data_IF_353728255940
#
_entry.id   IF_353728255940
#
_cell.length_a   1.000
_cell.length_b   1.000
_cell.length_c   1.000
_cell.angle_alpha   90.00
_cell.angle_beta   90.00
_cell.angle_gamma   90.00
#
_symmetry.space_group_name_H-M   'P 1'
#
loop_
_entity.id
_entity.type
_entity.pdbx_description
1 polymer ?
#
# COMPACT_ATOMS: atom_id res chain seq x y z
N UNK A 1 15.61 8.94 -58.06
CA UNK A 1 14.27 9.28 -58.21
C UNK A 1 13.46 7.74 -57.87
N UNK A 2 13.47 7.47 -56.51
CA UNK A 2 12.51 8.54 -55.32
C UNK A 2 11.88 6.62 -54.70
N UNK A 3 11.62 6.76 -54.01
CA UNK A 3 10.90 7.35 -53.00
C UNK A 3 11.49 6.88 -51.25
N UNK A 4 12.32 6.80 -50.67
CA UNK A 4 12.64 6.23 -49.49
C UNK A 4 13.00 7.46 -48.17
N UNK A 5 12.28 8.63 -48.01
CA UNK A 5 12.22 9.46 -47.52
C UNK A 5 10.51 9.85 -46.56
N UNK A 6 10.29 8.93 -46.20
CA UNK A 6 8.92 9.22 -45.59
C UNK A 6 8.34 8.23 -44.36
N UNK A 7 9.38 7.14 -43.76
CA UNK A 7 8.87 6.48 -42.41
C UNK A 7 9.87 6.96 -41.10
N UNK A 8 10.91 7.84 -41.10
CA UNK A 8 11.91 8.10 -40.46
C UNK A 8 11.02 9.18 -39.27
N UNK A 9 9.78 9.59 -39.45
CA UNK A 9 8.95 10.41 -38.18
C UNK A 9 8.04 10.00 -36.95
N UNK A 10 8.37 8.71 -36.75
CA UNK A 10 7.12 8.47 -35.51
C UNK A 10 7.79 7.22 -34.52
N UNK A 11 9.17 7.78 -34.49
CA UNK A 11 10.03 6.54 -33.33
C UNK A 11 10.31 8.15 -32.46
N UNK A 12 10.04 8.25 -31.52
CA UNK A 12 10.54 9.57 -30.44
C UNK A 12 11.98 9.32 -30.25
N UNK A 13 12.74 9.26 -31.14
CA UNK A 13 14.38 9.05 -30.81
C UNK A 13 14.19 10.78 -30.73
N UNK A 14 14.50 11.29 -29.40
CA UNK A 14 14.54 12.98 -29.25
C UNK A 14 16.14 13.10 -29.97
N UNK A 15 15.44 14.17 -30.93
CA UNK A 15 16.68 14.96 -31.41
C UNK A 15 17.77 15.77 -30.43
N UNK A 16 18.69 15.00 -29.89
CA UNK A 16 20.02 15.01 -28.57
C UNK A 16 20.81 16.50 -28.81
N UNK A 17 19.93 17.19 -29.27
CA UNK A 17 20.65 18.64 -29.16
C UNK A 17 20.02 19.48 -28.74
N UNK A 18 18.92 19.53 -27.78
CA UNK A 18 18.42 20.50 -27.13
C UNK A 18 19.36 20.67 -25.61
N UNK A 19 19.73 22.06 -25.08
CA UNK A 19 20.93 21.82 -24.10
C UNK A 19 20.60 21.41 -23.14
N UNK A 20 21.19 20.20 -22.13
CA UNK A 20 20.93 19.94 -20.94
C UNK A 20 20.58 20.60 -20.12
N UNK A 21 19.31 20.73 -19.27
CA UNK A 21 19.63 21.80 -18.35
C UNK A 21 20.99 21.07 -17.56
N UNK A 22 21.61 22.06 -16.70
CA UNK A 22 22.88 21.36 -15.68
C UNK A 22 21.73 21.01 -14.87
N UNK A 23 22.32 19.63 -14.21
CA UNK A 23 22.11 19.13 -12.82
C UNK A 23 21.91 20.02 -11.78
N UNK A 24 20.99 20.72 -11.59
CA UNK A 24 20.28 21.24 -10.20
C UNK A 24 19.97 20.46 -8.66
N UNK A 25 20.44 20.09 -7.71
CA UNK A 25 20.24 18.82 -6.88
C UNK A 25 18.84 19.96 -6.07
N UNK A 26 19.12 21.27 -5.87
CA UNK A 26 17.71 22.02 -5.45
C UNK A 26 16.30 21.71 -6.07
N UNK A 27 16.77 21.85 -7.27
CA UNK A 27 15.79 21.22 -8.31
C UNK A 27 14.43 19.88 -7.77
N UNK A 28 15.61 18.59 -7.82
CA UNK A 28 14.79 17.56 -7.32
C UNK A 28 14.56 17.11 -5.74
N UNK A 29 14.48 18.24 -4.99
CA UNK A 29 14.68 18.42 -3.44
C UNK A 29 13.23 19.09 -3.67
N UNK A 30 13.10 20.53 -4.36
CA UNK A 30 12.06 21.44 -4.31
C UNK A 30 10.78 20.18 -5.10
N UNK A 31 11.20 19.43 -6.33
CA UNK A 31 9.81 18.74 -6.59
C UNK A 31 9.21 17.49 -5.29
N UNK A 32 10.37 16.96 -4.84
CA UNK A 32 9.96 15.87 -3.50
C UNK A 32 9.01 16.72 -2.68
N UNK A 33 9.45 17.98 -2.21
CA UNK A 33 9.21 18.45 -1.34
C UNK A 33 7.81 18.79 -1.50
N UNK A 34 7.48 19.59 -2.82
CA UNK A 34 5.84 19.73 -2.99
C UNK A 34 4.95 18.60 -3.33
N UNK A 35 5.95 17.50 -3.52
CA UNK A 35 5.07 16.20 -3.59
C UNK A 35 4.73 15.86 -2.17
N UNK A 36 5.51 15.81 -1.03
CA UNK A 36 5.53 15.37 0.18
C UNK A 36 4.47 16.57 1.10
N UNK A 37 4.61 17.80 0.83
CA UNK A 37 3.55 18.50 1.01
C UNK A 37 2.00 18.57 0.84
N UNK A 38 1.98 17.97 -0.93
CA UNK A 38 0.47 17.77 -1.09
C UNK A 38 -0.16 16.23 -0.52
N UNK A 39 0.84 15.52 -0.31
CA UNK A 39 0.52 14.35 0.78
C UNK A 39 -0.09 14.63 2.12
N UNK A 40 0.76 15.57 2.24
CA UNK A 40 0.27 15.92 3.67
C UNK A 40 -0.55 16.75 4.07
N UNK A 41 -1.17 17.63 2.64
CA UNK A 41 -2.26 18.65 2.46
C UNK A 41 -3.59 17.64 2.34
N UNK A 42 -3.35 16.40 1.31
CA UNK A 42 -4.06 15.12 1.90
C UNK A 42 -4.51 14.58 2.67
N UNK A 43 -4.13 15.26 3.93
CA UNK A 43 -3.91 14.13 5.06
C UNK A 43 -3.50 12.58 5.46
N UNK A 44 -2.64 12.30 4.19
CA UNK A 44 -2.02 10.90 4.52
C UNK A 44 -0.89 10.82 5.54
N UNK A 45 -0.10 12.10 6.22
CA UNK A 45 0.65 11.91 7.24
C UNK A 45 0.68 13.51 7.77
N UNK A 46 1.18 13.34 8.79
CA UNK A 46 1.00 15.27 9.30
C UNK A 46 2.51 15.91 8.97
N UNK A 47 2.41 17.20 8.54
CA UNK A 47 3.17 17.45 7.75
C UNK A 47 4.41 18.44 8.59
N UNK A 48 4.13 17.94 10.07
CA UNK A 48 5.30 18.24 11.23
C UNK A 48 6.31 16.83 11.06
N UNK A 49 5.87 16.08 9.75
CA UNK A 49 6.40 14.83 9.63
C UNK A 49 7.80 15.04 8.85
N UNK A 50 7.11 16.11 7.88
CA UNK A 50 8.48 16.19 6.64
C UNK A 50 9.17 17.16 7.27
N UNK A 51 10.67 16.73 7.11
CA UNK A 51 12.04 17.29 7.64
C UNK A 51 12.35 18.05 6.45
N UNK A 52 13.31 18.94 6.35
CA UNK A 52 14.29 19.52 5.44
C UNK A 52 15.76 19.91 5.97
N UNK A 53 16.52 20.07 4.84
CA UNK A 53 17.59 20.30 5.22
C UNK A 53 17.96 21.75 6.10
N UNK A 54 19.06 21.94 6.83
CA UNK A 54 20.01 20.83 7.59
C UNK A 54 19.54 20.16 7.41
N UNK A 55 20.37 18.87 7.80
CA UNK A 55 19.75 17.21 8.53
C UNK A 55 20.55 16.95 9.75
N UNK A 56 19.71 16.75 10.73
CA UNK A 56 20.29 16.57 12.17
C UNK A 56 19.79 15.00 12.70
N UNK A 57 21.00 13.98 12.62
CA UNK A 57 22.29 13.87 12.16
C UNK A 57 22.41 14.36 10.81
N UNK A 58 23.35 15.16 10.38
CA UNK A 58 23.85 14.97 9.14
C UNK A 58 23.82 13.57 8.74
N UNK A 59 24.11 13.93 6.98
CA UNK A 59 24.66 12.80 5.99
C UNK A 59 25.69 12.21 6.10
N UNK A 60 26.45 10.83 6.97
CA UNK A 60 27.33 10.05 6.75
C UNK A 60 28.71 10.58 5.58
N UNK A 61 28.69 11.46 4.72
CA UNK A 61 29.63 12.02 3.83
C UNK A 61 30.62 10.54 3.45
N UNK A 62 31.54 10.47 4.35
CA UNK A 62 32.47 9.52 4.30
C UNK A 62 32.05 8.04 4.01
N UNK A 63 31.12 7.63 4.45
CA UNK A 63 30.04 6.49 4.36
C UNK A 63 28.99 6.39 3.05
N UNK A 64 29.22 7.86 2.31
CA UNK A 64 28.34 7.91 1.10
C UNK A 64 29.35 7.57 -0.04
N UNK A 65 30.60 8.55 0.30
CA UNK A 65 32.30 8.17 -0.69
C UNK A 65 32.24 6.45 -0.53
N UNK A 66 32.03 6.16 0.62
CA UNK A 66 32.90 4.42 1.02
C UNK A 66 31.95 3.57 -0.48
N UNK A 67 30.53 3.85 -0.54
CA UNK A 67 29.76 3.02 -0.97
C UNK A 67 30.09 3.40 -2.97
N UNK A 68 30.82 4.26 -2.86
CA UNK A 68 31.21 4.62 -4.34
C UNK A 68 30.12 5.74 -5.29
N UNK A 69 29.54 6.72 -4.32
CA UNK A 69 28.66 7.40 -4.78
C UNK A 69 29.50 8.93 -5.67
N UNK A 70 29.27 9.16 -6.51
CA UNK A 70 29.92 10.13 -6.94
C UNK A 70 29.09 11.56 -6.17
N UNK A 71 30.14 13.05 -6.43
CA UNK A 71 29.63 13.98 -5.52
C UNK A 71 28.42 14.49 -5.45
N UNK A 72 28.21 14.54 -7.02
CA UNK A 72 26.48 15.45 -7.09
C UNK A 72 25.55 14.71 -6.50
N UNK A 73 25.78 13.13 -6.59
CA UNK A 73 24.15 12.16 -5.99
C UNK A 73 24.71 12.77 -4.44
N UNK A 74 25.87 12.86 -3.73
CA UNK A 74 26.29 13.08 -2.33
C UNK A 74 26.00 14.89 -2.15
N UNK A 75 26.01 15.57 -2.73
CA UNK A 75 25.48 17.05 -2.78
C UNK A 75 23.73 16.66 -2.51
N UNK A 76 23.15 16.31 -3.63
CA UNK A 76 21.86 15.67 -3.54
C UNK A 76 21.20 14.98 -2.61
N UNK A 77 21.99 14.15 -1.84
CA UNK A 77 21.65 13.60 -0.40
C UNK A 77 21.51 14.64 0.47
N UNK A 78 22.90 15.72 0.59
CA UNK A 78 22.25 16.73 1.98
C UNK A 78 21.19 17.68 1.36
N UNK A 79 20.82 17.62 0.47
CA UNK A 79 19.69 18.89 0.51
C UNK A 79 18.16 18.13 0.40
N UNK A 80 17.73 16.49 -0.24
CA UNK A 80 16.85 16.16 -0.19
C UNK A 80 16.00 15.99 1.31
N UNK A 81 14.29 16.37 1.02
CA UNK A 81 13.41 16.36 2.04
C UNK A 81 13.60 14.67 2.68
N UNK A 82 12.66 14.46 3.78
CA UNK A 82 12.80 13.39 3.72
C UNK A 82 11.38 13.19 4.81
N UNK A 83 10.94 12.08 5.02
CA UNK A 83 9.45 11.78 5.83
C UNK A 83 9.70 11.05 7.21
N UNK A 84 9.86 11.77 8.42
CA UNK A 84 10.55 10.96 10.04
C UNK A 84 8.77 9.85 10.34
N UNK A 85 9.12 9.00 10.97
CA UNK A 85 8.53 8.37 11.73
C UNK A 85 7.76 7.48 10.63
N UNK A 86 7.97 7.34 9.39
CA UNK A 86 7.36 6.05 8.16
C UNK A 86 8.54 5.74 7.66
N UNK A 87 8.11 4.50 7.86
CA UNK A 87 8.86 3.15 7.06
C UNK A 87 8.36 2.02 6.22
N UNK A 88 9.04 0.91 6.10
CA UNK A 88 8.22 0.21 5.11
C UNK A 88 7.09 -0.07 5.55
N UNK A 89 6.25 -0.76 4.32
CA UNK A 89 4.57 -0.77 4.55
C UNK A 89 3.65 0.49 4.17
N UNK A 90 4.74 1.67 4.38
CA UNK A 90 3.72 3.04 4.28
C UNK A 90 3.63 3.33 2.89
N UNK A 91 3.58 2.65 2.29
CA UNK A 91 3.54 2.76 0.27
C UNK A 91 3.55 3.77 0.38
N UNK A 92 4.90 4.14 -0.26
CA UNK A 92 4.74 5.44 -0.81
C UNK A 92 4.93 5.08 -2.48
N UNK A 93 4.75 6.47 -3.21
CA UNK A 93 4.70 6.51 -5.02
C UNK A 93 4.49 4.46 -5.18
N UNK A 94 3.09 4.22 -5.54
CA UNK A 94 3.02 3.11 -6.38
C UNK A 94 4.16 1.89 -5.50
N UNK A 95 3.39 1.32 -4.12
CA UNK A 95 3.87 0.62 -3.05
C UNK A 95 5.17 0.64 -2.28
N UNK A 96 5.88 1.61 -2.92
CA UNK A 96 7.49 2.15 -2.34
C UNK A 96 7.10 2.47 -1.06
N UNK A 97 8.55 2.84 -0.39
CA UNK A 97 8.67 3.42 1.09
C UNK A 97 9.58 4.87 0.87
N UNK A 98 8.88 5.18 2.06
CA UNK A 98 9.79 6.75 2.00
C UNK A 98 11.07 6.98 2.95
N UNK A 99 11.95 7.00 2.41
CA UNK A 99 13.48 6.56 2.29
C UNK A 99 13.88 7.95 3.51
N UNK A 100 15.16 7.66 4.58
CA UNK A 100 15.70 8.73 5.28
C UNK A 100 16.95 8.17 5.07
N UNK A 101 17.71 9.14 4.41
CA UNK A 101 19.16 8.50 4.20
C UNK A 101 20.04 9.34 5.07
N UNK A 102 19.63 9.83 6.22
CA UNK A 102 20.70 9.91 7.24
C UNK A 102 20.70 8.34 8.04
N UNK A 103 20.17 7.41 7.76
CA UNK A 103 20.31 6.02 8.07
C UNK A 103 21.18 5.84 7.05
N UNK A 104 22.24 4.90 7.49
CA UNK A 104 23.33 4.17 6.62
C UNK A 104 23.21 2.65 6.24
N UNK A 105 21.75 1.85 6.83
CA UNK A 105 21.16 1.26 5.94
C UNK A 105 20.38 1.12 4.80
N UNK A 106 19.67 2.47 4.75
CA UNK A 106 19.12 2.76 3.84
C UNK A 106 19.78 3.31 2.50
N UNK A 107 20.78 4.00 2.91
CA UNK A 107 22.35 4.25 2.03
C UNK A 107 22.69 3.02 0.96
N UNK A 108 22.84 2.13 2.36
CA UNK A 108 23.84 0.96 1.77
C UNK A 108 22.35 0.10 0.87
N UNK A 109 21.48 -0.03 0.96
CA UNK A 109 20.46 -0.89 0.17
C UNK A 109 20.12 -0.09 -0.46
N UNK A 110 20.22 1.37 -0.98
CA UNK A 110 19.91 2.23 -2.42
C UNK A 110 21.38 1.49 -3.26
N UNK A 111 22.11 0.29 -2.72
CA UNK A 111 22.81 0.40 -4.11
C UNK A 111 22.49 -0.99 -4.60
N UNK A 112 21.54 -1.66 -3.93
CA UNK A 112 20.86 -3.23 -4.24
C UNK A 112 19.28 -3.13 -3.65
N UNK A 113 18.50 -2.01 -4.61
CA UNK A 113 17.26 -1.77 -4.20
C UNK A 113 16.46 -2.89 -4.55
N UNK A 114 16.56 -3.63 -5.35
CA UNK A 114 15.64 -4.99 -5.60
C UNK A 114 15.79 -6.05 -4.65
N UNK A 115 17.05 -6.35 -3.65
CA UNK A 115 17.88 -7.63 -2.94
C UNK A 115 18.02 -8.33 -4.14
N UNK A 116 18.81 -8.09 -5.16
CA UNK A 116 19.44 -8.82 -6.33
C UNK A 116 21.03 -9.69 -5.66
N UNK A 117 21.34 -9.39 -4.47
CA UNK A 117 22.60 -9.52 -3.69
C UNK A 117 23.62 -9.96 -5.12
N UNK A 118 24.13 -8.50 -5.57
CA UNK A 118 24.86 -8.67 -6.87
C UNK A 118 26.33 -8.67 -6.06
N UNK A 119 26.97 -9.48 -7.44
CA UNK A 119 28.35 -10.32 -6.51
C UNK A 119 29.26 -9.54 -8.30
N UNK A 120 30.38 -9.15 -8.08
CA UNK A 120 31.66 -8.44 -8.98
C UNK A 120 31.38 -7.47 -9.59
N UNK A 121 31.78 -6.67 -10.08
CA UNK A 121 31.78 -5.20 -10.71
C UNK A 121 30.44 -5.13 -12.12
N UNK A 122 30.03 -3.89 -12.55
CA UNK A 122 29.28 -3.49 -12.97
C UNK A 122 28.75 -4.51 -14.66
N UNK A 123 29.82 -4.85 -15.22
CA UNK A 123 29.69 -5.74 -16.41
C UNK A 123 29.36 -7.41 -16.18
N UNK A 124 29.75 -7.62 -15.00
CA UNK A 124 29.64 -9.10 -14.34
C UNK A 124 27.94 -9.58 -14.61
N UNK A 125 27.57 -10.94 -14.98
CA UNK A 125 26.34 -11.51 -15.23
C UNK A 125 25.39 -10.95 -13.77
N UNK A 126 26.11 -11.23 -13.10
CA UNK A 126 25.32 -10.72 -11.52
C UNK A 126 25.76 -9.59 -11.03
N UNK A 127 26.40 -9.02 -11.82
CA UNK A 127 27.15 -7.20 -11.34
C UNK A 127 26.49 -6.70 -10.41
N UNK A 128 27.15 -5.53 -10.16
CA UNK A 128 26.57 -4.49 -9.33
C UNK A 128 25.71 -3.72 -10.83
N UNK A 129 24.56 -2.65 -10.17
CA UNK A 129 23.94 -2.61 -11.39
C UNK A 129 23.88 -1.18 -11.47
N UNK A 130 23.50 -0.47 -9.74
CA UNK A 130 23.12 0.65 -9.47
C UNK A 130 24.24 1.69 -9.83
N UNK A 131 24.31 2.77 -10.76
CA UNK A 131 25.50 3.54 -10.92
C UNK A 131 25.89 4.58 -10.20
N UNK A 132 27.20 4.93 -9.91
CA UNK A 132 27.79 6.06 -8.75
C UNK A 132 27.24 6.92 -8.81
N UNK A 133 26.65 7.53 -10.08
CA UNK A 133 25.66 8.60 -10.51
C UNK A 133 24.40 8.70 -10.12
N UNK A 134 23.76 7.85 -10.24
CA UNK A 134 22.18 7.37 -9.73
C UNK A 134 22.32 6.88 -7.74
N UNK A 135 21.16 7.83 -7.90
CA UNK A 135 20.16 7.54 -6.33
C UNK A 135 19.06 7.37 -6.33
N UNK A 136 18.83 5.84 -5.87
CA UNK A 136 17.80 5.91 -5.52
C UNK A 136 16.96 6.54 -4.92
N UNK A 137 15.62 7.12 -5.13
CA UNK A 137 14.34 8.12 -4.59
C UNK A 137 14.19 7.40 -2.98
N UNK A 138 13.87 6.33 -3.21
CA UNK A 138 12.86 5.69 -2.19
C UNK A 138 13.25 3.84 -2.05
N UNK A 139 13.01 3.76 -0.87
CA UNK A 139 12.92 2.29 -0.50
C UNK A 139 11.88 1.52 -1.13
N UNK A 140 12.43 0.17 -1.65
CA UNK A 140 11.38 -0.67 -2.50
C UNK A 140 10.09 -1.07 -1.87
N UNK A 141 9.69 -0.94 -0.36
CA UNK A 141 9.25 -1.51 0.25
C UNK A 141 8.89 -2.79 0.36
N UNK A 142 7.60 -3.19 0.73
CA UNK A 142 7.01 -4.90 0.54
C UNK A 142 6.43 -4.53 -1.07
N UNK A 143 7.42 -5.41 -1.76
CA UNK A 143 7.06 -5.51 -3.21
C UNK A 143 6.94 -4.46 -4.42
N UNK A 144 6.87 -3.16 -4.01
CA UNK A 144 6.88 -1.46 -4.25
C UNK A 144 8.09 -1.25 -5.48
N UNK A 145 7.72 0.23 -6.15
CA UNK A 145 8.28 0.52 -7.10
C UNK A 145 9.56 1.13 -6.01
N UNK A 146 10.35 1.04 -7.40
CA UNK A 146 11.85 1.40 -7.18
C UNK A 146 12.14 2.52 -8.23
N UNK A 147 12.38 4.26 -7.79
CA UNK A 147 12.97 5.20 -8.40
C UNK A 147 14.48 5.54 -8.37
N UNK A 148 15.17 5.07 -10.00
CA UNK A 148 15.89 5.44 -9.71
C UNK A 148 16.14 7.06 -10.49
N UNK A 149 17.38 8.26 -9.99
CA UNK A 149 17.25 9.45 -10.53
C UNK A 149 18.77 9.33 -10.63
N UNK A 150 18.85 9.93 -11.95
CA UNK A 150 20.51 10.10 -12.88
C UNK A 150 20.75 11.30 -12.61
N UNK A 151 22.04 11.72 -11.97
CA UNK A 151 22.31 13.41 -11.53
C UNK A 151 22.52 13.62 -12.93
N UNK A 152 23.48 12.48 -14.08
CA UNK A 152 23.55 13.52 -15.32
C UNK A 152 22.92 13.63 -16.40
N UNK A 153 21.14 13.45 -17.01
CA UNK A 153 20.64 13.41 -17.44
C UNK A 153 19.05 14.44 -16.63
N UNK A 154 18.79 14.12 -15.70
CA UNK A 154 17.88 14.57 -14.85
C UNK A 154 16.56 13.76 -14.53
N UNK A 155 17.02 12.66 -15.08
CA UNK A 155 16.06 11.65 -15.15
C UNK A 155 15.37 10.49 -13.87
N UNK A 156 14.52 10.05 -14.00
CA UNK A 156 14.14 8.90 -13.36
C UNK A 156 13.11 7.64 -14.27
N UNK A 157 13.79 6.95 -13.78
CA UNK A 157 13.28 5.52 -14.01
C UNK A 157 12.44 4.67 -12.98
N UNK A 158 11.64 4.50 -12.95
CA UNK A 158 10.59 4.13 -11.74
C UNK A 158 10.49 2.16 -12.50
N UNK A 159 10.75 1.25 -11.58
CA UNK A 159 10.21 -0.26 -11.68
C UNK A 159 9.82 -0.89 -10.81
N UNK A 160 9.07 -1.68 -11.07
CA UNK A 160 8.82 -3.02 -10.53
C UNK A 160 9.95 -3.81 -9.62
N UNK A 161 9.78 -4.20 -7.75
CA UNK A 161 10.34 -4.80 -7.19
C UNK A 161 10.62 -6.18 -7.47
N UNK A 162 11.72 -6.67 -8.37
CA UNK A 162 11.75 -7.66 -9.26
C UNK A 162 12.20 -7.73 -10.57
N UNK A 163 13.19 -6.84 -10.96
CA UNK A 163 14.07 -6.10 -11.76
C UNK A 163 14.37 -7.47 -12.95
N UNK A 164 14.22 -7.41 -14.33
CA UNK A 164 13.93 -8.16 -15.08
C UNK A 164 12.77 -9.02 -15.26
N UNK A 165 11.45 -9.19 -14.80
CA UNK A 165 9.97 -9.56 -14.50
C UNK A 165 9.23 -9.07 -14.22
N UNK A 166 9.03 -7.84 -13.31
CA UNK A 166 8.09 -7.07 -13.21
C UNK A 166 7.49 -5.69 -14.19
N UNK A 167 8.89 -5.62 -14.94
CA UNK A 167 8.82 -4.28 -15.64
C UNK A 167 8.55 -3.17 -15.19
N UNK A 168 8.36 -1.99 -16.21
CA UNK A 168 8.53 -0.45 -15.64
C UNK A 168 7.22 -0.31 -15.00
N UNK A 169 7.37 0.57 -14.11
CA UNK A 169 6.02 1.03 -12.79
C UNK A 169 5.72 2.32 -13.38
N UNK A 170 6.37 2.87 -13.91
CA UNK A 170 5.95 4.24 -14.63
C UNK A 170 4.94 4.17 -15.14
N UNK A 171 3.17 4.58 -14.78
CA UNK A 171 2.18 4.36 -15.54
C UNK A 171 1.79 5.23 -16.66
N UNK A 172 2.84 6.15 -16.95
CA UNK A 172 2.98 7.00 -18.89
C UNK A 172 3.33 6.13 -19.60
N UNK A 173 3.90 4.94 -19.16
CA UNK A 173 4.32 3.72 -20.20
C UNK A 173 3.31 2.72 -20.13
N UNK A 174 2.05 2.79 -19.69
CA UNK A 174 1.31 1.33 -19.74
C UNK A 174 0.61 1.61 -21.12
N UNK A 175 0.28 0.21 -21.48
CA UNK A 175 -0.22 0.75 -22.83
C UNK A 175 0.48 0.92 -23.91
N UNK A 176 1.37 2.20 -23.88
CA UNK A 176 2.27 2.23 -24.96
C UNK A 176 3.68 1.50 -25.55
N UNK A 177 3.83 0.49 -24.54
CA UNK A 177 4.68 -0.74 -24.82
C UNK A 177 3.62 -2.40 -24.30
N UNK A 178 4.41 -3.28 -24.95
CA UNK A 178 4.37 -4.95 -24.34
C UNK A 178 4.19 -5.01 -22.95
N UNK A 179 3.48 -5.33 -22.21
CA UNK A 179 3.59 -6.22 -21.13
C UNK A 179 5.26 -6.36 -20.60
N UNK A 180 6.37 -6.85 -21.41
CA UNK A 180 7.88 -6.68 -21.60
C UNK A 180 8.36 -5.70 -21.67
N UNK A 181 8.46 -4.61 -21.02
CA UNK A 181 8.83 -2.81 -21.36
C UNK A 181 10.22 -3.06 -20.85
N UNK A 182 11.19 -4.06 -21.15
CA UNK A 182 12.50 -3.81 -21.44
C UNK A 182 12.62 -3.12 -23.42
N UNK A 183 13.38 -2.05 -23.51
CA UNK A 183 13.45 -1.94 -24.60
C UNK A 183 14.13 -2.92 -24.75
N UNK A 184 13.88 -3.68 -26.41
CA UNK A 184 14.37 -4.37 -27.31
C UNK A 184 16.14 -4.62 -26.96
N UNK A 185 16.65 -5.38 -25.92
CA UNK A 185 17.87 -6.12 -25.36
C UNK A 185 17.96 -5.40 -23.67
N UNK A 186 17.58 -6.44 -23.10
CA UNK A 186 18.13 -6.23 -21.88
C UNK A 186 19.95 -6.52 -22.27
N UNK A 187 20.86 -5.85 -21.02
CA UNK A 187 22.04 -5.54 -21.58
C UNK A 187 22.84 -6.85 -21.31
N UNK A 188 23.66 -7.39 -22.22
CA UNK A 188 23.79 -8.28 -22.75
C UNK A 188 24.83 -9.60 -21.77
N UNK A 189 25.21 -8.69 -20.90
CA UNK A 189 26.00 -9.29 -19.50
C UNK A 189 25.03 -9.19 -18.20
N UNK A 190 24.89 -8.38 -17.83
CA UNK A 190 24.79 -7.67 -16.75
C UNK A 190 23.22 -7.89 -16.28
N UNK A 191 22.18 -8.98 -15.88
CA UNK A 191 20.87 -9.19 -16.23
C UNK A 191 19.83 -7.64 -15.10
N UNK A 192 21.26 -7.55 -13.89
CA UNK A 192 20.50 -6.53 -12.95
C UNK A 192 20.31 -5.03 -13.47
N UNK A 193 21.12 -4.59 -15.11
CA UNK A 193 20.97 -3.57 -15.13
C UNK A 193 19.80 -3.01 -15.75
N UNK A 194 19.77 -1.48 -15.40
CA UNK A 194 18.16 -1.04 -15.89
C UNK A 194 17.84 0.11 -16.94
N UNK A 195 18.89 0.60 -17.60
CA UNK A 195 18.93 1.41 -18.24
C UNK A 195 18.41 1.15 -19.70
N UNK A 196 17.95 0.03 -19.86
CA UNK A 196 17.07 -0.62 -20.77
C UNK A 196 15.46 -0.27 -20.79
N UNK A 197 14.79 0.28 -19.68
CA UNK A 197 14.16 0.65 -19.09
C UNK A 197 13.91 2.10 -19.56
N UNK A 198 12.59 2.56 -20.18
CA UNK A 198 12.42 3.89 -20.89
C UNK A 198 12.31 4.90 -19.32
N UNK A 199 12.97 5.88 -19.20
CA UNK A 199 13.02 6.60 -18.67
C UNK A 199 12.19 8.20 -19.14
N UNK A 200 12.16 9.33 -18.10
CA UNK A 200 11.46 10.30 -18.37
C UNK A 200 12.31 11.74 -17.01
N UNK A 201 12.37 12.99 -17.91
CA UNK A 201 12.24 14.10 -16.94
C UNK A 201 11.97 13.84 -15.75
N UNK A 202 12.78 14.02 -14.35
CA UNK A 202 12.09 13.95 -13.24
C UNK A 202 10.83 15.64 -13.16
N UNK A 203 10.50 16.23 -13.53
CA UNK A 203 9.95 17.47 -13.39
C UNK A 203 8.56 16.64 -14.45
N UNK A 204 8.44 16.37 -15.02
CA UNK A 204 7.51 15.94 -15.73
C UNK A 204 7.12 14.55 -15.25
N UNK A 205 8.02 13.76 -14.81
CA UNK A 205 7.08 12.59 -13.67
C UNK A 205 6.74 13.31 -12.54
N UNK A 206 7.20 14.09 -11.82
CA UNK A 206 6.16 14.70 -10.14
C UNK A 206 5.38 15.97 -10.94
N UNK A 207 5.93 16.14 -12.09
CA UNK A 207 4.55 16.78 -12.17
C UNK A 207 3.08 15.82 -12.85
N UNK A 208 3.11 14.44 -13.25
CA UNK A 208 1.86 13.73 -13.83
C UNK A 208 1.49 13.03 -12.30
N UNK A 209 2.37 12.67 -11.75
CA UNK A 209 2.19 12.20 -10.07
C UNK A 209 1.12 13.28 -9.14
N UNK A 210 1.55 14.27 -9.30
CA UNK A 210 1.12 15.60 -8.54
C UNK A 210 -0.90 15.92 -9.26
N UNK A 211 -0.32 15.72 -10.69
CA UNK A 211 -2.16 15.64 -11.09
C UNK A 211 -2.55 14.65 -10.77
N UNK A 212 -2.43 13.54 -10.83
CA UNK A 212 -3.09 12.06 -10.56
C UNK A 212 -3.21 12.24 -8.70
N UNK A 213 -2.88 12.83 -7.82
CA UNK A 213 -3.13 13.39 -6.81
C UNK A 213 -4.51 14.32 -6.51
N UNK A 214 -3.94 15.39 -7.52
CA UNK A 214 -4.92 16.84 -7.76
C UNK A 214 -6.50 16.25 -8.43
N UNK A 215 -6.23 15.44 -9.02
CA UNK A 215 -7.52 14.64 -9.92
C UNK A 215 -8.25 13.58 -9.04
N UNK A 216 -7.49 13.08 -8.24
CA UNK A 216 -7.87 11.68 -7.77
C UNK A 216 -8.01 10.24 -8.30
N UNK A 217 -7.29 10.78 -9.05
CA UNK A 217 -7.01 9.07 -10.17
C UNK A 217 -5.77 8.35 -8.83
N UNK A 218 -5.20 9.09 -8.21
CA UNK A 218 -4.80 8.26 -7.05
C UNK A 218 -5.14 9.14 -5.93
N UNK A 219 -5.52 8.41 -4.90
CA UNK A 219 -5.76 8.40 -3.52
C UNK A 219 -5.01 8.06 -2.27
N UNK A 220 -4.41 9.14 -1.98
CA UNK A 220 -3.44 8.35 -0.19
C UNK A 220 -3.58 8.54 0.39
N UNK A 221 -4.26 7.30 1.23
CA UNK A 221 -5.44 7.31 2.63
C UNK A 221 -4.64 6.46 3.74
N UNK A 222 -4.91 6.47 4.35
CA UNK A 222 -4.33 5.01 5.53
C UNK A 222 -6.00 5.00 6.46
N UNK A 223 -5.91 3.54 6.13
CA UNK A 223 -7.62 2.43 6.08
C UNK A 223 -6.95 1.30 7.26
N UNK A 224 -5.61 0.72 6.77
CA UNK A 224 -5.08 -0.46 8.04
C UNK A 224 -3.77 -0.17 7.31
N UNK A 225 -3.12 0.99 7.20
CA UNK A 225 -1.81 0.93 6.73
C UNK A 225 -1.98 2.51 5.61
N UNK A 226 -1.05 3.11 5.40
CA UNK A 226 -0.86 4.16 4.24
C UNK A 226 -0.81 3.63 3.27
N UNK A 227 -1.83 4.00 2.31
CA UNK A 227 -1.53 3.45 0.76
C UNK A 227 -2.04 4.42 -0.06
N UNK A 228 -2.17 3.97 -1.35
CA UNK A 228 -2.52 4.78 -2.70
C UNK A 228 -3.71 4.03 -3.31
N UNK A 229 -4.92 4.24 -3.30
CA UNK A 229 -5.90 4.19 -4.08
C UNK A 229 -5.44 4.09 -5.27
N UNK A 230 -5.79 3.70 -6.39
CA UNK A 230 -6.59 3.69 -7.63
C UNK A 230 -7.69 3.03 -8.13
N UNK A 231 -7.97 3.92 -9.56
CA UNK A 231 -9.64 3.33 -9.34
C UNK A 231 -9.41 1.75 -9.86
N UNK A 232 -8.71 1.12 -9.78
CA UNK A 232 -8.78 -0.15 -10.02
C UNK A 232 -8.80 -1.00 -8.63
N UNK A 233 -8.59 0.08 -7.52
CA UNK A 233 -9.64 -0.41 -5.98
C UNK A 233 -11.09 -0.55 -5.63
N UNK A 234 -11.65 -0.52 -6.77
CA UNK A 234 -13.30 -0.61 -7.15
C UNK A 234 -14.01 0.45 -5.82
N UNK A 235 -14.56 -0.25 -4.95
CA UNK A 235 -15.63 0.48 -4.03
C UNK A 235 -14.80 1.48 -2.88
N UNK A 236 -14.04 1.35 -2.60
CA UNK A 236 -13.08 2.03 -1.37
C UNK A 236 -12.45 3.40 -2.31
N UNK A 237 -12.42 2.46 -3.50
CA UNK A 237 -11.32 4.39 -4.54
C UNK A 237 -13.11 5.01 -4.49
N UNK A 238 -14.03 5.03 -4.95
CA UNK A 238 -15.18 5.32 -4.99
C UNK A 238 -15.84 6.23 -3.76
N UNK A 239 -15.85 5.42 -2.66
CA UNK A 239 -16.78 6.08 -1.31
C UNK A 239 -15.30 7.19 -1.26
N UNK A 240 -13.82 6.64 -1.20
CA UNK A 240 -12.85 7.95 -0.79
C UNK A 240 -12.69 9.02 -1.68
N UNK A 241 -13.36 9.16 -3.05
CA UNK A 241 -13.32 10.16 -4.28
C UNK A 241 -14.19 10.84 -3.49
N UNK A 242 -15.43 10.34 -3.14
CA UNK A 242 -16.55 11.08 -2.34
C UNK A 242 -16.35 11.50 -1.27
N UNK A 243 -15.12 11.17 -0.28
CA UNK A 243 -15.17 11.91 0.89
C UNK A 243 -13.86 12.99 0.72
N UNK A 244 -13.21 12.95 -0.35
CA UNK A 244 -12.08 13.92 -0.40
C UNK A 244 -13.19 15.08 -1.40
N UNK A 245 -14.06 14.80 -2.30
CA UNK A 245 -14.58 15.75 -3.31
C UNK A 245 -15.58 16.48 -1.98
N UNK A 246 -16.49 15.92 -1.38
CA UNK A 246 -17.57 15.99 -0.15
C UNK A 246 -16.44 17.48 0.71
N UNK A 247 -15.61 17.36 0.74
CA UNK A 247 -14.48 18.53 2.18
C UNK A 247 -13.98 19.09 1.49
N UNK A 248 -13.93 19.23 0.30
CA UNK A 248 -13.04 20.35 -0.51
C UNK A 248 -12.15 20.28 -1.56
N UNK A 249 -11.15 19.03 -1.52
CA UNK A 249 -10.67 18.71 -2.64
C UNK A 249 -11.25 18.59 -4.12
N UNK A 250 -10.04 19.71 -5.26
CA UNK A 250 -8.85 19.58 -4.54
C UNK A 250 -8.23 21.38 -4.35
N UNK A 251 -10.01 22.21 -4.12
CA UNK A 251 -9.69 22.92 -3.34
C UNK A 251 -8.99 23.22 -1.86
N UNK A 252 -9.75 24.50 -0.94
CA UNK A 252 -8.99 24.22 1.02
C UNK A 252 -9.97 22.94 1.02
N UNK A 253 -9.33 22.17 2.12
CA UNK A 253 -9.69 20.82 2.67
C UNK A 253 -10.43 21.17 3.71
N UNK A 254 -11.68 20.89 4.02
CA UNK A 254 -12.47 21.05 5.62
C UNK A 254 -11.48 19.87 6.20
N UNK A 255 -10.12 20.11 6.81
CA UNK A 255 -9.82 19.12 7.59
C UNK A 255 -10.43 18.70 9.39
N UNK A 256 -10.61 19.58 9.31
CA UNK A 256 -11.81 19.07 10.78
C UNK A 256 -12.58 18.35 9.84
N UNK A 257 -13.88 18.51 9.32
CA UNK A 257 -14.69 17.45 9.14
C UNK A 257 -14.29 16.44 7.81
N UNK A 258 -13.51 16.43 7.95
CA UNK A 258 -12.91 15.23 6.79
C UNK A 258 -12.20 14.59 7.78
N UNK A 259 -11.54 14.75 9.05
CA UNK A 259 -10.77 13.55 9.75
C UNK A 259 -12.20 13.40 10.78
N UNK A 260 -13.60 13.85 10.81
CA UNK A 260 -14.81 12.93 11.44
C UNK A 260 -15.32 12.24 10.46
N UNK A 261 -15.49 12.32 9.12
CA UNK A 261 -15.80 11.86 8.25
C UNK A 261 -15.09 10.52 8.03
N UNK A 262 -13.68 11.03 7.89
CA UNK A 262 -12.72 9.55 7.72
C UNK A 262 -12.74 8.72 8.43
N UNK A 263 -13.32 8.73 9.94
CA UNK A 263 -13.59 7.91 10.84
C UNK A 263 -14.92 7.23 10.88
N UNK A 264 -15.64 7.93 10.60
CA UNK A 264 -17.17 7.00 10.71
C UNK A 264 -16.92 5.87 9.13
N UNK A 265 -16.40 6.81 7.70
CA UNK A 265 -16.44 5.93 6.51
C UNK A 265 -15.69 4.67 7.42
N UNK A 266 -14.46 4.88 8.10
CA UNK A 266 -13.63 3.54 8.32
C UNK A 266 -14.07 3.16 9.47
N UNK A 267 -15.37 3.34 10.14
CA UNK A 267 -15.78 2.24 10.76
C UNK A 267 -17.15 1.83 10.12
N UNK A 268 -17.71 2.12 9.51
CA UNK A 268 -18.78 1.47 8.41
C UNK A 268 -17.92 0.83 7.32
N UNK A 269 -17.22 0.82 6.67
CA UNK A 269 -16.43 0.15 5.85
C UNK A 269 -15.53 -1.15 6.57
N UNK A 270 -15.43 -1.08 7.47
CA UNK A 270 -15.25 -2.57 8.73
C UNK A 270 -16.62 -3.19 8.84
N UNK A 271 -17.64 -2.61 9.12
CA UNK A 271 -18.99 -3.15 9.01
C UNK A 271 -19.37 -3.94 7.54
N UNK A 272 -19.34 -2.97 6.61
CA UNK A 272 -19.67 -3.64 5.36
C UNK A 272 -19.01 -4.68 4.83
N UNK A 273 -17.86 -4.70 5.62
CA UNK A 273 -16.90 -5.90 5.01
C UNK A 273 -17.45 -7.05 5.86
N UNK A 274 -17.85 -7.04 7.21
CA UNK A 274 -18.20 -8.06 7.96
C UNK A 274 -19.72 -8.48 7.45
N UNK A 275 -20.73 -7.75 7.20
CA UNK A 275 -21.65 -7.75 6.64
C UNK A 275 -21.63 -8.81 5.32
N UNK A 276 -20.78 -8.22 4.72
CA UNK A 276 -20.06 -8.87 3.33
C UNK A 276 -19.82 -10.66 3.68
N UNK A 277 -18.90 -10.42 4.38
CA UNK A 277 -18.44 -11.65 5.27
C UNK A 277 -19.86 -12.42 5.61
N UNK A 278 -20.57 -12.30 6.43
CA UNK A 278 -21.89 -12.79 6.64
C UNK A 278 -22.52 -13.30 5.77
N UNK A 279 -23.05 -12.77 4.30
CA UNK A 279 -23.31 -12.77 3.15
C UNK A 279 -22.66 -14.12 2.41
N UNK A 280 -21.36 -14.69 2.43
CA UNK A 280 -19.98 -14.98 1.91
C UNK A 280 -20.10 -16.49 1.93
N UNK A 281 -19.47 -15.96 3.56
CA UNK A 281 -18.71 -17.23 4.18
C UNK A 281 -18.97 -18.55 4.70
N UNK A 282 -20.43 -19.05 4.29
CA UNK A 282 -21.38 -19.86 4.03
C UNK A 282 -20.47 -20.62 2.86
N UNK A 283 -20.82 -19.87 1.59
CA UNK A 283 -20.63 -20.34 0.37
C UNK A 283 -19.53 -20.51 0.26
N UNK A 284 -18.72 -20.04 0.46
CA UNK A 284 -17.04 -19.97 -0.09
C UNK A 284 -16.08 -20.54 1.00
N UNK A 285 -16.97 -21.37 2.28
CA UNK A 285 -16.17 -22.47 3.12
C UNK A 285 -16.94 -23.71 2.47
N UNK A 286 -18.31 -23.60 1.72
CA UNK A 286 -18.50 -24.64 0.39
C UNK A 286 -17.83 -25.13 -0.45
N UNK A 287 -17.17 -23.77 -0.98
CA UNK A 287 -16.39 -24.09 -2.24
C UNK A 287 -15.13 -24.97 -1.67
N UNK A 288 -14.48 -24.54 -0.80
CA UNK A 288 -13.15 -24.79 -0.25
C UNK A 288 -13.47 -26.35 0.63
N UNK A 289 -14.65 -26.53 1.02
CA UNK A 289 -15.05 -28.21 1.09
C UNK A 289 -14.64 -29.06 -0.01
N UNK A 290 -15.47 -28.52 -0.88
CA UNK A 290 -15.64 -28.90 -2.02
C UNK A 290 -14.01 -29.21 -2.90
N UNK A 291 -13.38 -28.17 -3.11
CA UNK A 291 -11.94 -28.47 -3.56
C UNK A 291 -11.03 -29.45 -2.74
N UNK A 292 -11.31 -29.12 -1.61
CA UNK A 292 -10.41 -30.68 0.01
C UNK A 292 -11.06 -31.82 -0.54
N UNK A 293 -12.48 -32.12 -0.98
CA UNK A 293 -12.63 -33.42 -1.10
C UNK A 293 -12.39 -33.80 -2.34
N UNK A 294 -12.46 -32.92 -3.55
CA UNK A 294 -12.07 -33.18 -4.83
C UNK A 294 -10.18 -33.48 -4.67
N UNK A 295 -9.62 -32.96 -3.68
CA UNK A 295 -8.19 -33.13 -3.47
C UNK A 295 -7.59 -34.64 -3.09
N UNK A 296 -8.21 -35.03 -2.21
CA UNK A 296 -8.59 -36.32 -1.03
C UNK A 296 -9.12 -37.47 -2.17
N UNK A 297 -10.07 -37.78 -3.15
CA UNK A 297 -10.51 -38.27 -4.41
C UNK A 297 -9.66 -38.41 -5.47
N UNK A 298 -8.57 -37.26 -5.68
CA UNK A 298 -7.71 -37.65 -6.59
C UNK A 298 -6.60 -37.99 -6.14
N UNK A 299 -6.51 -37.98 -5.21
CA UNK A 299 -5.02 -38.66 -4.21
C UNK A 299 -5.16 -40.04 -4.19
N UNK A 300 -6.31 -40.59 -3.20
CA UNK A 300 -7.32 -41.84 -3.37
C UNK A 300 -6.86 -42.69 -4.83
N UNK A 301 -7.58 -41.92 -5.71
CA UNK A 301 -7.78 -42.99 -6.80
C UNK A 301 -6.10 -42.88 -7.63
N UNK A 302 -5.36 -41.63 -7.47
CA UNK A 302 -4.31 -41.85 -7.91
C UNK A 302 -3.01 -43.04 -7.04
N UNK A 303 -3.66 -43.49 -5.42
CA UNK A 303 -2.67 -44.09 -5.28
C UNK A 303 -3.50 -45.55 -5.28
N UNK A 304 -4.66 -45.54 -5.83
CA UNK A 304 -4.76 -47.25 -5.52
C UNK A 304 -4.79 -47.53 -7.66
N UNK A 305 -4.62 -46.69 -8.71
CA UNK A 305 -3.86 -46.72 -9.66
C UNK A 305 -2.55 -47.41 -10.31
N UNK A 306 -1.31 -46.73 -9.16
CA UNK A 306 0.04 -46.84 -9.82
C UNK A 306 0.29 -47.72 -8.51
N UNK A 307 0.56 -49.22 -9.11
CA UNK A 307 0.96 -49.66 -8.25
C UNK A 307 2.39 -49.86 -7.96
N UNK A 308 3.26 -49.05 -8.84
CA UNK A 308 4.81 -49.05 -9.17
C UNK A 308 5.62 -47.50 -7.85
N UNK A 309 4.58 -47.25 -7.35
CA UNK A 309 4.93 -46.34 -5.99
C UNK A 309 5.96 -46.80 -4.73
N UNK A 310 6.92 -45.94 -4.41
CA UNK A 310 8.10 -46.43 -3.48
C UNK A 310 7.08 -46.04 -1.86
N UNK A 311 7.45 -46.68 -1.38
CA UNK A 311 7.00 -46.76 0.38
C UNK A 311 7.02 -45.37 0.86
N UNK A 312 7.90 -44.51 0.77
CA UNK A 312 8.36 -43.85 0.76
C UNK A 312 7.53 -42.17 0.09
N UNK A 313 6.69 -42.67 -1.38
CA UNK A 313 5.51 -41.85 -1.88
C UNK A 313 4.31 -42.22 -0.89
N UNK A 314 4.30 -43.23 -1.04
CA UNK A 314 2.70 -43.22 -0.51
C UNK A 314 2.68 -42.82 1.16
N UNK A 315 3.87 -43.13 1.91
CA UNK A 315 3.67 -42.41 3.42
C UNK A 315 3.88 -40.61 2.89
N UNK A 316 4.30 -39.92 1.80
CA UNK A 316 4.06 -39.09 1.42
C UNK A 316 2.66 -38.66 1.18
N UNK A 317 1.81 -39.44 0.59
CA UNK A 317 0.76 -39.16 -0.02
C UNK A 317 -0.54 -39.08 1.26
N UNK A 318 0.09 -40.29 2.10
CA UNK A 318 -0.85 -40.38 3.50
C UNK A 318 -1.08 -39.46 4.34
N UNK A 319 0.49 -38.91 4.33
CA UNK A 319 0.69 -37.08 5.45
C UNK A 319 0.04 -36.09 4.66
N UNK A 320 -0.31 -36.35 3.67
CA UNK A 320 -1.27 -35.14 2.77
C UNK A 320 -2.66 -35.39 2.99
N UNK A 321 -3.20 -36.53 2.85
CA UNK A 321 -4.19 -37.34 2.98
C UNK A 321 -5.08 -36.90 4.16
N UNK A 322 -4.12 -36.59 5.44
CA UNK A 322 -4.48 -36.78 6.53
C UNK A 322 -4.76 -35.44 7.22
N UNK A 323 -3.64 -34.48 6.49
CA UNK A 323 -3.64 -32.68 6.64
C UNK A 323 -5.17 -32.56 6.15
N UNK A 324 -5.09 -33.08 4.90
CA UNK A 324 -6.84 -32.06 4.10
C UNK A 324 -7.78 -33.15 4.83
N UNK A 325 -7.80 -34.01 5.43
CA UNK A 325 -8.80 -34.56 5.86
C UNK A 325 -9.23 -33.55 7.23
N UNK A 326 -8.19 -33.67 8.18
CA UNK A 326 -8.08 -32.51 9.07
C UNK A 326 -9.00 -31.10 8.87
N UNK A 327 -8.33 -30.43 7.99
CA UNK A 327 -8.79 -28.94 7.51
C UNK A 327 -10.16 -28.90 6.88
N UNK A 328 -10.66 -30.69 6.52
CA UNK A 328 -11.73 -31.02 6.00
C UNK A 328 -12.67 -31.08 7.43
N UNK A 329 -12.50 -31.14 8.16
CA UNK A 329 -13.28 -31.21 9.31
C UNK A 329 -13.44 -29.77 10.11
N UNK A 330 -12.10 -29.39 10.27
CA UNK A 330 -12.40 -27.70 10.27
C UNK A 330 -13.18 -26.63 9.96
N UNK A 331 -13.28 -26.71 8.23
CA UNK A 331 -13.90 -26.24 7.27
C UNK A 331 -15.46 -26.76 7.60
N UNK A 332 -15.35 -27.38 8.33
CA UNK A 332 -17.03 -27.98 8.47
C UNK A 332 -17.37 -27.36 9.77
N UNK A 333 -16.75 -27.68 10.65
CA UNK A 333 -16.86 -26.78 12.13
C UNK A 333 -17.14 -25.14 11.79
N UNK A 334 -16.27 -24.69 10.92
CA UNK A 334 -15.97 -23.53 10.93
C UNK A 334 -17.56 -22.80 9.69
N UNK A 335 -18.10 -23.63 9.01
CA UNK A 335 -19.48 -23.44 8.51
C UNK A 335 -20.06 -23.41 9.18
N UNK A 336 -20.59 -24.42 10.56
CA UNK A 336 -21.55 -24.41 11.41
C UNK A 336 -21.47 -23.30 12.10
N UNK A 337 -20.49 -22.28 12.16
CA UNK A 337 -20.10 -21.60 12.95
C UNK A 337 -20.92 -20.03 12.33
N UNK A 338 -20.26 -20.11 10.90
CA UNK A 338 -20.52 -18.63 10.00
C UNK A 338 -22.36 -19.45 9.72
N UNK A 339 -23.16 -20.44 9.67
CA UNK A 339 -23.95 -20.55 9.86
C UNK A 339 -24.99 -19.98 10.68
N UNK A 340 -24.58 -20.29 11.74
CA UNK A 340 -25.07 -19.45 12.82
C UNK A 340 -24.98 -18.04 12.91
N UNK A 341 -23.70 -17.48 12.72
CA UNK A 341 -23.58 -16.06 12.33
C UNK A 341 -24.32 -15.73 11.54
N UNK A 342 -24.77 -16.14 10.84
CA UNK A 342 -25.66 -15.73 9.22
C UNK A 342 -27.13 -16.07 9.67
N UNK A 343 -27.55 -16.72 10.71
CA UNK A 343 -28.98 -16.64 11.22
C UNK A 343 -29.81 -15.51 10.76
N UNK A 344 -30.66 -15.72 9.82
CA UNK A 344 -31.98 -13.91 9.99
C UNK A 344 -31.50 -13.34 8.96
N UNK A 345 -29.86 -13.56 8.45
CA UNK A 345 -29.51 -12.42 7.06
C UNK A 345 -29.97 -12.59 5.87
N UNK A 346 -30.74 -12.10 5.29
CA UNK A 346 -31.91 -12.57 4.27
C UNK A 346 -31.73 -11.89 3.20
N UNK A 347 -30.83 -10.64 3.24
CA UNK A 347 -30.70 -9.31 2.94
C UNK A 347 -29.34 -8.36 2.97
N UNK A 348 -29.12 -7.88 2.26
CA UNK A 348 -27.52 -6.70 2.23
C UNK A 348 -27.92 -5.65 3.70
N UNK A 349 -29.18 -5.13 3.25
CA UNK A 349 -29.88 -4.36 4.94
C UNK A 349 -29.27 -5.17 6.63
N UNK A 350 -30.28 -6.59 6.13
CA UNK A 350 -30.10 -7.02 7.20
C UNK A 350 -28.92 -7.78 8.27
N UNK A 351 -27.59 -7.99 6.71
CA UNK A 351 -26.41 -8.55 7.52
C UNK A 351 -25.57 -7.27 7.68
N UNK A 352 -26.05 -6.28 6.98
CA UNK A 352 -25.23 -4.24 8.00
C UNK A 352 -25.80 -4.29 9.56
N UNK A 353 -27.18 -4.75 9.51
CA UNK A 353 -27.83 -4.17 10.18
C UNK A 353 -27.37 -5.05 11.84
N UNK A 354 -27.34 -6.52 11.56
CA UNK A 354 -26.48 -7.58 12.22
C UNK A 354 -25.06 -7.21 12.72
N UNK A 355 -24.48 -6.71 11.37
CA UNK A 355 -23.16 -6.63 11.40
C UNK A 355 -22.77 -5.10 12.51
N UNK A 356 -23.78 -4.41 12.31
CA UNK A 356 -23.42 -3.44 13.36
C UNK A 356 -23.76 -3.79 15.11
N UNK A 357 -24.78 -4.39 15.00
CA UNK A 357 -25.26 -4.94 16.65
C UNK A 357 -24.29 -5.75 17.12
N UNK A 358 -23.51 -6.89 16.37
CA UNK A 358 -22.40 -7.44 16.68
C UNK A 358 -21.12 -6.60 16.86
N UNK A 359 -20.72 -5.71 16.18
CA UNK A 359 -19.72 -4.35 16.25
C UNK A 359 -20.21 -3.49 17.59
N UNK A 360 -21.15 -3.10 17.57
CA UNK A 360 -21.54 -2.21 18.97
C UNK A 360 -21.66 -3.14 20.07
N UNK A 361 -22.16 -4.42 20.10
CA UNK A 361 -22.12 -5.21 21.83
C UNK A 361 -20.57 -5.24 21.88
N UNK A 362 -19.41 -5.88 21.03
CA UNK A 362 -18.39 -5.68 21.29
C UNK A 362 -17.85 -4.48 21.75
N UNK A 363 -17.75 -3.72 21.45
CA UNK A 363 -17.44 -2.18 21.84
C UNK A 363 -18.14 -2.15 23.26
N UNK A 364 -19.40 -2.43 23.61
CA UNK A 364 -19.70 -2.28 25.01
C UNK A 364 -19.11 -3.06 25.86
N UNK A 365 -19.14 -4.88 25.33
CA UNK A 365 -18.69 -5.36 25.96
C UNK A 365 -16.89 -5.09 26.47
N UNK A 366 -15.99 -5.06 25.27
CA UNK A 366 -14.69 -4.84 25.71
C UNK A 366 -14.65 -3.37 27.02
N UNK A 367 -15.06 -2.25 26.38
CA UNK A 367 -15.41 -0.84 27.72
C UNK A 367 -15.50 -1.54 29.11
N UNK A 368 -16.76 -2.57 29.31
CA UNK A 368 -16.94 -2.99 30.04
C UNK A 368 -16.11 -3.70 30.70
N UNK A 369 -14.94 -4.65 30.24
CA UNK A 369 -14.04 -5.15 30.56
C UNK A 369 -12.98 -4.51 31.21
N UNK A 370 -12.86 -3.72 30.32
CA UNK A 370 -11.68 -2.47 30.62
C UNK A 370 -12.24 -1.75 32.16
N UNK A 371 -13.35 -1.24 32.26
CA UNK A 371 -13.94 -0.33 33.49
C UNK A 371 -13.89 -1.32 34.40
N UNK A 372 -14.15 -2.47 34.11
CA UNK A 372 -14.11 -3.71 35.48
C UNK A 372 -12.51 -3.90 35.96
N UNK A 373 -11.45 -3.89 35.15
CA UNK A 373 -10.09 -3.63 35.13
C UNK A 373 -9.06 -3.31 36.03
N UNK A 374 -9.81 -1.50 35.59
CA UNK A 374 -9.66 -0.84 36.06
C UNK A 374 -10.44 -0.27 37.69
N UNK A 375 -11.59 -0.69 37.57
CA UNK A 375 -12.21 -0.47 39.37
C UNK A 375 -12.11 -1.97 40.18
N UNK A 376 -10.36 -2.80 39.84
CA UNK A 376 -10.05 -3.64 40.22
C UNK A 376 -8.53 -3.98 40.37
N UNK A 377 -7.92 -4.95 39.60
CA UNK A 377 -6.12 -5.36 39.63
C UNK A 377 -6.07 -3.94 38.71
N UNK A 378 -6.19 -2.98 38.14
CA UNK A 378 -5.83 -1.73 37.30
C UNK A 378 -6.14 -0.88 37.96
N UNK A 379 -6.46 -0.62 39.47
CA UNK A 379 -7.11 0.78 40.10
C UNK A 379 -5.57 1.55 39.99
N UNK A 380 -4.53 1.40 40.55
CA UNK A 380 -3.31 1.70 40.62
C UNK A 380 -2.89 2.77 39.49
N UNK A 381 -3.85 2.28 38.08
CA UNK A 381 -3.31 3.08 36.78
C UNK A 381 -4.88 3.83 36.24
N UNK A 382 -6.24 3.87 37.33
CA UNK A 382 -6.64 3.98 36.95
C UNK A 382 -7.53 5.66 37.24
N UNK A 383 -7.43 6.79 36.44
CA UNK A 383 -7.92 8.02 36.72
C UNK A 383 -9.49 8.33 36.60
N UNK A 384 -9.94 8.91 37.34
CA UNK A 384 -11.87 9.38 37.32
C UNK A 384 -11.57 9.96 35.91
N UNK A 385 -10.63 10.36 34.94
CA UNK A 385 -10.74 10.83 34.15
C UNK A 385 -11.34 9.72 33.03
N UNK A 386 -10.46 8.87 32.72
CA UNK A 386 -10.30 7.32 32.45
C UNK A 386 -11.70 6.58 32.42
N UNK A 387 -12.20 6.45 33.72
CA UNK A 387 -13.27 5.64 33.61
C UNK A 387 -14.34 6.18 33.38
N UNK A 388 -14.88 7.80 33.77
CA UNK A 388 -15.71 9.17 33.14
C UNK A 388 -15.76 8.79 31.34
N UNK A 389 -14.80 8.91 31.23
CA UNK A 389 -14.50 8.51 29.47
C UNK A 389 -14.98 7.10 28.90
N UNK A 390 -14.53 6.25 29.81
CA UNK A 390 -15.27 5.04 29.65
C UNK A 390 -16.69 4.42 29.73
N UNK A 391 -17.03 4.87 30.41
CA UNK A 391 -18.86 5.31 31.01
C UNK A 391 -19.34 6.27 30.30
N UNK A 392 -18.99 7.00 30.16
CA UNK A 392 -19.63 8.07 28.45
C UNK A 392 -19.45 7.18 27.16
N UNK A 393 -18.21 6.06 27.21
CA UNK A 393 -18.41 5.75 25.65
C UNK A 393 -19.62 4.62 25.80
N UNK A 394 -19.53 3.78 27.08
CA UNK A 394 -20.53 2.54 27.11
C UNK A 394 -22.38 3.29 26.96
N UNK A 395 -22.78 4.30 27.27
CA UNK A 395 -23.70 5.11 27.22
C UNK A 395 -23.84 5.39 25.98
N UNK A 396 -22.81 5.78 25.22
CA UNK A 396 -23.31 6.17 23.81
C UNK A 396 -23.00 5.39 23.03
N UNK A 397 -22.69 3.79 23.13
CA UNK A 397 -23.05 2.82 22.23
C UNK A 397 -24.12 2.21 22.43
N UNK A 398 -24.76 2.29 23.95
CA UNK A 398 -25.89 2.22 24.23
C UNK A 398 -26.81 2.42 23.42
N UNK A 399 -27.12 4.15 23.25
CA UNK A 399 -27.81 4.74 22.65
C UNK A 399 -27.89 4.47 21.43
N UNK A 400 -26.96 4.23 20.64
CA UNK A 400 -26.60 3.55 19.42
C UNK A 400 -27.27 2.48 18.67
N UNK A 401 -27.13 1.32 20.26
CA UNK A 401 -27.90 0.19 19.70
C UNK A 401 -29.22 0.53 19.91
N UNK A 402 -29.96 1.13 20.17
CA UNK A 402 -31.42 1.11 20.59
C UNK A 402 -31.91 1.71 19.11
N UNK A 403 -31.25 2.34 18.11
CA UNK A 403 -31.50 2.95 16.93
C UNK A 403 -30.75 2.17 15.89
N UNK A 404 -30.28 0.78 15.62
CA UNK A 404 -28.95 0.42 14.22
C UNK A 404 -29.72 0.65 13.22
N UNK A 405 -30.98 1.07 12.97
CA UNK A 405 -31.45 1.37 11.88
C UNK A 405 -31.37 3.00 11.39
N UNK A 406 -31.32 4.00 12.45
CA UNK A 406 -30.40 5.08 11.33
C UNK A 406 -29.32 5.25 11.47
N UNK A 407 -28.48 4.02 11.85
CA UNK A 407 -27.43 3.76 11.64
C UNK A 407 -26.56 3.63 9.81
N UNK A 408 -25.40 4.23 9.41
CA UNK A 408 -24.60 4.29 8.04
C UNK A 408 -24.97 3.13 7.41
N UNK A 409 -26.45 3.00 5.79
CA UNK A 409 -26.28 1.82 5.18
C UNK A 409 -25.50 1.70 4.18
N UNK A 410 -25.22 2.94 3.48
CA UNK A 410 -24.14 3.37 2.29
C UNK A 410 -23.24 4.11 2.92
N UNK A 411 -21.90 4.45 2.07
CA UNK A 411 -20.98 5.06 2.62
C UNK A 411 -21.28 6.47 2.47
N UNK A 412 -21.98 7.13 1.34
CA UNK A 412 -22.76 8.38 1.56
C UNK A 412 -23.24 9.43 3.01
N UNK A 413 -24.13 7.85 3.41
CA UNK A 413 -24.72 8.06 4.73
C UNK A 413 -23.32 8.51 5.71
N UNK A 414 -22.04 7.46 5.57
CA UNK A 414 -21.07 7.62 6.35
C UNK A 414 -20.27 9.00 6.41
N UNK A 415 -20.00 9.36 5.09
CA UNK A 415 -19.26 10.98 4.97
C UNK A 415 -20.00 12.47 4.77
N UNK A 416 -21.31 12.24 4.81
CA UNK A 416 -22.18 13.27 4.54
C UNK A 416 -21.74 13.83 6.07
N UNK A 417 -21.50 15.33 5.87
CA UNK A 417 -21.78 16.24 6.75
C UNK A 417 -23.01 16.15 7.81
N UNK A 418 -22.97 15.79 8.94
CA UNK A 418 -24.00 15.72 10.14
C UNK A 418 -23.80 16.78 10.57
N UNK A 419 -24.79 18.07 10.24
CA UNK A 419 -24.78 19.42 10.64
C UNK A 419 -25.60 18.75 11.87
N UNK A 420 -24.46 19.15 13.48
CA UNK A 420 -25.54 18.90 14.77
C UNK A 420 -25.63 17.43 15.45
N UNK A 421 -25.17 16.62 15.37
CA UNK A 421 -25.11 15.59 16.52
C UNK A 421 -24.49 15.52 17.00
N UNK A 422 -24.29 16.13 18.46
CA UNK A 422 -22.96 15.68 19.12
C UNK A 422 -22.63 14.16 19.87
N UNK A 423 -22.84 12.99 18.90
CA UNK A 423 -23.12 11.89 19.11
C UNK A 423 -21.89 11.04 19.00
N UNK A 424 -21.04 11.02 18.08
CA UNK A 424 -19.49 10.50 17.58
C UNK A 424 -18.58 10.83 17.98
N UNK A 425 -18.13 11.91 18.97
CA UNK A 425 -17.36 12.11 19.63
C UNK A 425 -17.01 11.36 20.91
N UNK A 426 -16.78 10.29 21.15
CA UNK A 426 -15.94 9.61 22.28
C UNK A 426 -15.61 8.74 22.12
N UNK A 427 -14.11 8.77 21.11
CA UNK A 427 -12.79 7.87 21.57
C UNK A 427 -11.92 8.58 20.89
N UNK A 428 -11.41 9.17 22.30
CA UNK A 428 -9.95 9.47 22.24
C UNK A 428 -8.95 8.67 23.26
#
# INVERSE_FOLDING_TARGET
MDDLSSHASQLGISDSNSPQEPFDPRQIARLLSEYYELMARMRYFSPDLIKYPPHDPPIDVAFAQSLGLEPQVIELLQVLPYVEGLHNEDEFILGGSFADFRKNRVLEQSRDPDFACPQGDYEEENGKYVMPWVLVLNECGNHGSIMYFDTRNGHITTIWQGGAGGGNADPYFYGKFGWSTALEHEHPVNKNRIEHFPSRPAKDLFADYTNRLMTLEWIPFNTYGPRIFEKSAKEEYVDLKLLFETYGWPGELDAKGFDAASRRWKEFNRIRREATKLMTEVQDLEKQSLKLQKHIEKTLQSKDEDVTRTPEEIATMEQHLQAWRRNLEWVAIQKQEAVEEAEGVNSEDSALEKAWEKHIQNGIERKMRDLSWFRNDGSKYATEEKMRDLEVGIAALEERMKDLKSLPKIAFDAIKSQEDEGQWLCCR
#
